data_IF_777489126068
#
_entry.id   IF_777489126068
#
_cell.length_a   1.000
_cell.length_b   1.000
_cell.length_c   1.000
_cell.angle_alpha   90.00
_cell.angle_beta   90.00
_cell.angle_gamma   90.00
#
_symmetry.space_group_name_H-M   'P 1'
#
loop_
_entity.id
_entity.type
_entity.pdbx_description
1 polymer ?
#
# COMPACT_ATOMS: atom_id res chain seq x y z
N UNK A 1 64.57 9.59 -28.71
CA UNK A 1 63.11 10.62 -28.35
C UNK A 1 62.36 9.41 -28.43
N UNK A 2 61.85 8.88 -27.11
CA UNK A 2 60.64 8.28 -27.09
C UNK A 2 59.39 8.71 -26.70
N UNK A 3 58.49 8.44 -27.57
CA UNK A 3 57.24 9.04 -27.65
C UNK A 3 56.33 8.63 -26.48
N UNK A 4 55.68 8.75 -25.49
CA UNK A 4 55.09 8.53 -24.81
C UNK A 4 53.94 8.55 -24.64
N UNK A 5 52.83 7.74 -25.50
CA UNK A 5 51.52 7.41 -25.63
C UNK A 5 51.03 7.14 -24.37
N UNK A 6 50.03 8.35 -23.62
CA UNK A 6 49.03 8.48 -22.45
C UNK A 6 47.99 8.01 -22.75
N UNK A 7 47.58 6.50 -22.20
CA UNK A 7 46.52 5.77 -22.51
C UNK A 7 45.44 6.40 -21.62
N UNK A 8 44.61 7.90 -21.96
CA UNK A 8 43.41 8.44 -21.49
C UNK A 8 42.56 6.86 -21.45
N UNK A 9 42.15 5.97 -19.85
CA UNK A 9 41.41 5.61 -19.85
C UNK A 9 40.54 6.32 -18.98
N UNK A 10 39.32 6.70 -20.08
CA UNK A 10 38.38 6.84 -19.74
C UNK A 10 37.22 6.30 -18.62
N UNK A 11 37.55 6.06 -17.87
CA UNK A 11 36.16 5.49 -16.48
C UNK A 11 35.01 5.98 -16.84
N UNK A 12 33.82 5.31 -17.29
CA UNK A 12 32.93 5.23 -18.22
C UNK A 12 32.25 4.98 -16.65
N UNK A 13 32.03 6.26 -15.80
CA UNK A 13 31.05 5.73 -14.19
C UNK A 13 29.52 6.13 -15.07
N UNK A 14 29.52 4.71 -15.18
CA UNK A 14 28.12 4.10 -14.96
C UNK A 14 27.21 4.48 -13.86
N UNK A 15 26.92 6.07 -14.40
CA UNK A 15 25.61 6.46 -13.49
C UNK A 15 24.97 6.19 -13.36
N UNK A 16 24.16 5.53 -12.34
CA UNK A 16 22.81 4.62 -12.60
C UNK A 16 21.78 5.52 -13.00
N UNK A 17 20.99 5.48 -13.91
CA UNK A 17 20.38 6.64 -14.57
C UNK A 17 18.91 6.79 -13.41
N UNK A 18 19.01 7.55 -12.36
CA UNK A 18 18.34 8.18 -11.87
C UNK A 18 17.39 8.62 -12.64
N UNK A 19 16.11 8.17 -13.23
CA UNK A 19 15.21 9.46 -13.78
C UNK A 19 14.99 10.40 -13.16
N UNK A 20 14.68 11.53 -13.43
CA UNK A 20 14.69 13.02 -12.73
C UNK A 20 13.55 12.97 -12.88
N UNK A 21 12.46 12.52 -13.67
CA UNK A 21 10.62 12.28 -13.52
C UNK A 21 10.22 11.22 -13.40
N UNK A 22 8.74 11.12 -13.02
CA UNK A 22 8.05 10.17 -12.99
C UNK A 22 7.89 9.17 -14.67
N UNK A 23 7.49 10.15 -15.56
CA UNK A 23 7.45 9.95 -16.41
C UNK A 23 8.36 9.70 -17.31
N UNK A 24 10.10 9.77 -17.19
CA UNK A 24 10.93 9.02 -17.77
C UNK A 24 11.17 7.97 -17.25
N UNK A 25 11.15 7.74 -15.84
CA UNK A 25 11.32 6.69 -15.05
C UNK A 25 10.11 5.25 -15.60
N UNK A 26 8.59 5.73 -15.89
CA UNK A 26 8.38 5.05 -16.19
C UNK A 26 8.43 4.55 -17.95
N UNK A 27 8.49 5.42 -18.48
CA UNK A 27 8.90 5.31 -20.32
C UNK A 27 10.03 4.26 -20.22
N UNK A 28 10.93 4.35 -19.46
CA UNK A 28 12.29 3.77 -19.28
C UNK A 28 12.07 2.45 -18.71
N UNK A 29 11.41 2.29 -17.97
CA UNK A 29 11.06 0.74 -17.22
C UNK A 29 10.26 -0.03 -18.45
N UNK A 30 9.17 0.71 -19.14
CA UNK A 30 8.08 0.30 -20.13
C UNK A 30 9.03 -0.03 -21.41
N UNK A 31 10.07 0.49 -21.73
CA UNK A 31 10.71 0.53 -23.00
C UNK A 31 11.86 -0.07 -22.84
N UNK A 32 12.70 -0.79 -21.99
CA UNK A 32 13.63 -2.05 -21.66
C UNK A 32 12.60 -3.13 -21.71
N UNK A 33 11.24 -3.21 -20.63
CA UNK A 33 10.73 -4.03 -21.10
C UNK A 33 10.04 -4.45 -21.93
N UNK A 34 9.90 -4.02 -23.29
CA UNK A 34 9.28 -4.13 -24.51
C UNK A 34 10.05 -4.57 -25.62
N UNK A 35 11.83 -3.96 -25.27
CA UNK A 35 12.86 -4.33 -26.22
C UNK A 35 13.51 -5.79 -25.29
N UNK A 36 13.04 -5.90 -24.30
CA UNK A 36 13.61 -7.54 -24.26
C UNK A 36 14.58 -7.41 -23.02
N UNK A 37 14.89 -6.28 -22.87
CA UNK A 37 16.35 -5.67 -21.60
C UNK A 37 15.57 -5.90 -20.22
N UNK A 38 15.78 -7.13 -19.93
CA UNK A 38 14.94 -7.57 -18.66
C UNK A 38 16.09 -7.33 -17.38
N UNK A 39 17.07 -7.01 -17.31
CA UNK A 39 18.41 -6.73 -16.27
C UNK A 39 18.12 -5.26 -16.35
N UNK A 40 17.48 -4.44 -17.11
CA UNK A 40 17.94 -3.22 -17.46
C UNK A 40 16.31 -2.73 -16.56
N UNK A 41 15.44 -2.97 -17.12
CA UNK A 41 13.83 -3.28 -16.67
C UNK A 41 14.05 -3.35 -15.00
N UNK A 42 14.64 -4.65 -14.71
CA UNK A 42 14.57 -5.09 -13.26
C UNK A 42 15.17 -4.30 -11.95
N UNK A 43 16.32 -3.90 -12.36
CA UNK A 43 17.05 -2.37 -11.79
C UNK A 43 16.11 -1.20 -11.47
N UNK A 44 15.16 -1.11 -12.61
CA UNK A 44 14.95 0.17 -12.19
C UNK A 44 13.15 -0.19 -11.11
N UNK A 45 13.22 -1.49 -10.71
CA UNK A 45 12.14 -1.84 -9.95
C UNK A 45 12.67 -1.13 -8.21
N UNK A 46 11.93 -0.73 -7.52
CA UNK A 46 12.43 -0.76 -5.81
C UNK A 46 13.19 -1.41 -5.60
N UNK A 47 13.94 -1.38 -4.57
CA UNK A 47 14.38 -2.30 -3.61
C UNK A 47 13.74 -3.04 -2.49
N UNK A 48 12.64 -2.93 -2.52
CA UNK A 48 11.97 -3.31 -1.54
C UNK A 48 10.79 -4.73 -2.92
N UNK A 49 10.49 -4.59 -3.86
CA UNK A 49 9.94 -4.98 -4.88
C UNK A 49 11.09 -6.28 -5.12
N UNK A 50 12.41 -5.73 -5.60
CA UNK A 50 13.32 -6.99 -5.88
C UNK A 50 13.81 -7.73 -4.38
N UNK A 51 13.38 -7.55 -3.42
CA UNK A 51 13.27 -8.38 -1.94
C UNK A 51 12.19 -9.08 -2.39
N UNK A 52 10.98 -8.94 -2.54
CA UNK A 52 10.00 -9.82 -2.96
C UNK A 52 9.67 -10.72 -4.09
N UNK A 53 10.31 -10.15 -5.38
CA UNK A 53 10.38 -10.92 -6.25
C UNK A 53 11.47 -11.10 -6.84
N UNK A 54 12.49 -11.85 -6.58
CA UNK A 54 13.89 -11.92 -7.83
C UNK A 54 13.74 -11.61 -9.34
N UNK A 55 14.68 -12.13 -10.16
CA UNK A 55 14.79 -12.05 -11.23
C UNK A 55 14.45 -13.00 -11.81
N UNK A 56 14.45 -14.21 -11.55
CA UNK A 56 12.89 -14.98 -12.19
C UNK A 56 11.82 -15.06 -11.83
N UNK A 57 11.28 -14.25 -11.02
CA UNK A 57 9.92 -14.49 -10.48
C UNK A 57 9.55 -12.56 -11.25
N UNK A 58 10.42 -12.33 -11.77
CA UNK A 58 9.92 -10.72 -12.26
C UNK A 58 9.84 -11.21 -14.49
N UNK A 59 10.91 -11.86 -14.35
CA UNK A 59 10.49 -13.14 -16.05
C UNK A 59 9.23 -13.30 -16.44
N UNK A 60 8.80 -14.35 -14.98
CA UNK A 60 7.32 -15.02 -15.24
C UNK A 60 6.40 -14.46 -15.54
N UNK A 61 6.75 -12.80 -14.28
CA UNK A 61 5.50 -11.56 -14.59
C UNK A 61 5.00 -11.27 -16.11
N UNK A 62 6.37 -11.31 -16.62
CA UNK A 62 6.63 -10.11 -18.04
C UNK A 62 5.58 -11.36 -18.94
N UNK A 63 6.78 -12.80 -18.42
CA UNK A 63 5.85 -13.66 -19.92
C UNK A 63 4.19 -13.77 -19.80
N UNK A 64 3.87 -13.89 -18.09
CA UNK A 64 2.43 -13.81 -17.85
C UNK A 64 1.43 -12.89 -19.25
N UNK A 65 2.17 -11.76 -19.58
CA UNK A 65 1.49 -10.83 -19.59
C UNK A 65 2.21 -10.06 -20.95
N UNK A 66 2.02 -11.07 -21.90
CA UNK A 66 3.09 -10.85 -23.14
C UNK A 66 2.48 -9.45 -24.17
N UNK A 67 3.23 -8.72 -24.35
CA UNK A 67 2.88 -7.25 -25.32
C UNK A 67 2.04 -6.12 -23.97
N UNK A 68 2.05 -6.35 -23.08
CA UNK A 68 1.55 -5.60 -22.49
C UNK A 68 2.07 -4.01 -22.08
N UNK A 69 3.65 -4.33 -21.79
CA UNK A 69 4.85 -3.75 -22.33
C UNK A 69 4.68 -2.47 -23.24
N UNK A 70 4.51 -3.20 -23.95
CA UNK A 70 4.42 -2.18 -25.38
C UNK A 70 3.23 -1.72 -25.48
N UNK A 71 2.02 -2.10 -25.65
CA UNK A 71 0.82 -1.25 -25.26
C UNK A 71 0.82 -0.43 -24.55
N UNK A 72 1.39 -0.38 -23.15
CA UNK A 72 1.68 0.80 -22.25
C UNK A 72 2.50 1.82 -22.06
N UNK A 73 3.30 1.54 -23.92
CA UNK A 73 4.04 2.49 -23.84
C UNK A 73 3.73 3.27 -24.90
N UNK A 74 3.02 2.65 -25.94
CA UNK A 74 2.30 3.42 -26.71
C UNK A 74 1.09 4.20 -26.34
N UNK A 75 0.06 3.81 -25.27
CA UNK A 75 -0.95 4.59 -24.64
C UNK A 75 0.13 5.93 -23.83
N UNK A 76 1.47 6.52 -23.58
CA UNK A 76 2.29 6.89 -22.99
C UNK A 76 2.77 7.75 -23.62
N UNK A 77 3.16 7.17 -25.16
CA UNK A 77 3.00 8.24 -26.34
C UNK A 77 2.21 9.12 -26.76
N UNK A 78 1.42 8.15 -26.67
CA UNK A 78 -0.19 8.89 -27.43
C UNK A 78 -0.73 10.49 -26.67
N UNK A 79 -0.66 9.98 -25.31
CA UNK A 79 -1.35 11.23 -24.00
C UNK A 79 -0.20 11.50 -23.30
N UNK A 80 -0.48 12.85 -22.79
CA UNK A 80 0.24 13.30 -21.69
C UNK A 80 -0.47 12.74 -20.25
N UNK A 81 0.67 11.60 -19.89
CA UNK A 81 -0.25 11.25 -18.23
C UNK A 81 -0.21 12.29 -17.51
N UNK A 82 -0.97 11.94 -16.64
CA UNK A 82 -1.43 13.40 -14.79
C UNK A 82 0.19 12.52 -14.46
N UNK A 83 0.68 13.41 -13.70
CA UNK A 83 1.97 12.57 -12.86
C UNK A 83 1.31 13.46 -11.68
N UNK A 84 0.80 12.17 -10.39
CA UNK A 84 0.78 12.87 -9.14
C UNK A 84 1.47 12.11 -8.01
N UNK A 85 2.35 13.16 -7.24
CA UNK A 85 3.25 12.97 -6.57
C UNK A 85 2.52 12.58 -4.99
N UNK A 86 2.42 11.26 -4.38
CA UNK A 86 2.00 10.70 -3.30
C UNK A 86 2.76 10.32 -2.07
N UNK A 87 2.67 11.18 -0.94
CA UNK A 87 3.56 10.12 0.02
C UNK A 87 2.72 10.01 1.30
N UNK A 88 3.29 8.68 2.12
CA UNK A 88 2.42 8.28 3.43
C UNK A 88 3.07 8.48 4.44
N UNK A 89 2.31 9.38 5.28
CA UNK A 89 2.56 9.70 6.41
C UNK A 89 2.79 8.48 7.43
N UNK A 90 2.88 7.50 8.25
CA UNK A 90 3.16 6.73 9.13
C UNK A 90 3.10 7.30 10.31
N UNK A 91 1.76 7.59 11.17
CA UNK A 91 1.46 7.51 12.90
C UNK A 91 1.97 6.78 13.73
N UNK A 92 2.87 6.60 15.17
CA UNK A 92 2.95 5.89 15.57
C UNK A 92 2.30 4.65 16.32
N UNK A 93 0.79 4.99 15.80
CA UNK A 93 -0.32 4.15 16.18
C UNK A 93 -0.29 3.54 15.00
N UNK A 94 0.19 3.26 14.36
CA UNK A 94 -0.06 2.64 12.37
C UNK A 94 -0.99 3.42 11.58
N UNK A 95 -1.03 4.36 12.21
CA UNK A 95 -1.90 5.30 11.05
C UNK A 95 -1.59 5.40 9.97
N UNK A 96 -1.85 5.29 8.95
CA UNK A 96 -1.38 6.07 7.53
C UNK A 96 -2.32 7.02 6.93
N UNK A 97 -1.92 8.41 6.82
CA UNK A 97 -2.07 9.47 6.05
C UNK A 97 -1.97 9.75 4.78
N UNK A 98 -2.48 9.40 3.91
CA UNK A 98 -1.99 10.04 2.19
C UNK A 98 -1.98 11.19 1.32
N UNK A 99 -0.77 11.91 1.58
CA UNK A 99 -0.81 13.59 1.17
C UNK A 99 -0.79 13.12 -0.57
N UNK A 100 -0.99 13.87 -1.34
CA UNK A 100 -1.01 13.92 -2.86
C UNK A 100 -0.71 15.54 -3.25
N UNK A 101 0.11 15.28 -4.10
CA UNK A 101 0.59 16.90 -4.37
C UNK A 101 0.65 16.39 -6.68
N UNK A 102 -0.10 17.62 -7.17
CA UNK A 102 -0.10 17.72 -8.25
C UNK A 102 1.52 17.70 -8.73
N UNK A 103 1.35 17.24 -9.90
CA UNK A 103 3.27 17.74 -10.82
C UNK A 103 3.21 19.21 -10.42
N UNK A 104 4.47 20.12 -10.03
CA UNK A 104 4.65 21.30 -10.33
C UNK A 104 4.46 21.69 -11.81
N UNK A 105 3.59 22.41 -12.22
CA UNK A 105 3.66 22.91 -13.34
C UNK A 105 4.91 23.51 -13.75
N UNK A 106 5.56 23.58 -14.88
CA UNK A 106 6.89 24.48 -15.35
C UNK A 106 6.45 25.75 -15.47
N UNK A 107 5.92 26.71 -15.12
CA UNK A 107 5.77 27.86 -14.37
C UNK A 107 5.78 28.12 -13.17
N UNK A 108 5.70 27.58 -12.36
CA UNK A 108 5.41 27.51 -10.87
C UNK A 108 6.09 26.80 -9.82
N UNK A 109 7.34 26.50 -10.05
CA UNK A 109 8.46 25.56 -8.93
C UNK A 109 8.06 25.95 -7.56
N UNK A 110 7.85 26.92 -7.42
CA UNK A 110 7.07 27.23 -5.79
C UNK A 110 6.46 26.97 -4.61
N UNK A 111 5.34 26.77 -5.06
CA UNK A 111 4.04 26.55 -4.53
C UNK A 111 3.59 24.98 -4.51
N UNK A 112 4.91 23.91 -4.34
CA UNK A 112 4.21 22.26 -3.96
C UNK A 112 3.54 21.91 -2.80
N UNK A 113 1.95 22.22 -2.50
CA UNK A 113 1.94 22.13 -1.47
C UNK A 113 1.53 20.59 -1.57
N UNK A 114 1.55 20.09 0.01
CA UNK A 114 0.84 18.46 -0.09
C UNK A 114 -0.51 18.57 0.18
N UNK A 115 -1.74 18.19 -0.07
CA UNK A 115 -2.78 17.97 0.27
C UNK A 115 -3.04 16.57 0.63
N UNK A 116 -4.21 16.37 1.51
CA UNK A 116 -4.57 15.19 2.21
C UNK A 116 -5.51 14.25 1.23
N UNK A 117 -4.87 13.03 0.13
CA UNK A 117 -6.00 12.46 -0.56
C UNK A 117 -6.89 12.06 0.59
N UNK A 118 -7.16 11.68 1.51
CA UNK A 118 -7.78 11.24 2.58
C UNK A 118 -8.40 12.41 3.41
N UNK A 119 -10.02 12.01 4.18
CA UNK A 119 -10.09 13.20 5.58
C UNK A 119 -9.02 13.13 6.49
N UNK A 120 -8.60 14.12 7.18
CA UNK A 120 -7.60 13.29 7.80
C UNK A 120 -8.72 13.31 9.24
N UNK A 121 -9.84 14.01 9.30
CA UNK A 121 -10.54 14.24 10.52
C UNK A 121 -10.83 12.38 10.71
N UNK A 122 -10.86 11.83 9.74
CA UNK A 122 -11.39 10.59 9.76
C UNK A 122 -10.46 9.49 10.78
N UNK A 123 -10.43 9.33 11.78
CA UNK A 123 -9.54 8.53 12.41
C UNK A 123 -9.94 6.91 12.76
N UNK A 124 -11.31 6.97 12.20
CA UNK A 124 -11.79 5.22 12.13
C UNK A 124 -12.39 4.90 11.23
N UNK A 125 -11.73 5.48 9.87
CA UNK A 125 -12.24 4.82 8.33
C UNK A 125 -12.43 3.34 8.19
N UNK A 126 -13.88 3.52 8.12
CA UNK A 126 -14.40 1.74 7.75
C UNK A 126 -14.93 1.49 6.07
N UNK A 127 -14.06 2.25 5.07
CA UNK A 127 -14.36 1.79 3.89
C UNK A 127 -13.92 0.87 3.33
N UNK A 128 -13.06 0.53 3.44
CA UNK A 128 -11.92 -1.01 3.12
C UNK A 128 -11.74 -1.93 4.17
N UNK A 129 -11.72 -3.05 3.97
CA UNK A 129 -11.40 -4.42 4.72
C UNK A 129 -10.22 -3.92 5.61
N UNK A 130 -9.32 -3.51 4.91
CA UNK A 130 -7.42 -3.16 6.26
C UNK A 130 -7.89 -1.97 6.82
N UNK A 131 -8.81 -0.90 6.26
CA UNK A 131 -8.69 0.59 6.80
C UNK A 131 -9.59 0.00 8.26
N UNK A 132 -10.72 -0.54 8.14
CA UNK A 132 -11.17 -1.10 8.92
C UNK A 132 -10.73 -1.41 10.25
N UNK A 133 -9.76 -2.87 10.01
CA UNK A 133 -8.87 -3.61 10.82
C UNK A 133 -8.11 -2.66 12.01
N UNK A 134 -7.45 -1.48 11.09
CA UNK A 134 -6.88 -0.67 11.63
C UNK A 134 -7.45 -0.06 12.45
N UNK A 135 -8.98 0.91 11.83
CA UNK A 135 -9.43 1.24 12.99
C UNK A 135 -10.35 0.88 14.24
N UNK A 136 -10.36 -0.91 14.14
CA UNK A 136 -10.58 -1.15 15.27
C UNK A 136 -9.40 -1.61 16.24
N UNK A 137 -8.54 -2.09 15.57
CA UNK A 137 -7.15 -2.08 16.93
C UNK A 137 -7.03 -0.75 17.03
N UNK A 138 -7.30 0.15 16.97
CA UNK A 138 -6.92 1.72 17.55
C UNK A 138 -7.80 1.53 18.16
N UNK A 139 -9.03 1.84 18.02
CA UNK A 139 -10.29 2.11 19.22
C UNK A 139 -9.76 1.65 20.16
N UNK A 140 -9.47 -0.17 20.03
CA UNK A 140 -9.70 -0.97 21.18
C UNK A 140 -8.35 -0.69 21.82
N UNK A 141 -7.26 0.06 21.36
CA UNK A 141 -5.92 0.63 21.84
C UNK A 141 -6.07 2.02 22.73
N UNK A 142 -7.04 2.54 22.24
CA UNK A 142 -7.30 3.97 23.11
C UNK A 142 -8.27 3.69 23.75
N UNK A 143 -8.97 2.07 24.25
CA UNK A 143 -10.15 2.12 24.75
C UNK A 143 -11.53 3.00 24.78
N UNK A 144 -11.39 2.97 23.33
CA UNK A 144 -12.58 3.56 22.60
C UNK A 144 -13.50 3.16 22.72
N UNK A 145 -14.66 2.44 23.53
CA UNK A 145 -16.02 1.55 23.31
C UNK A 145 -17.03 2.23 22.29
N UNK A 146 -16.79 3.59 22.72
CA UNK A 146 -18.03 4.06 22.27
C UNK A 146 -18.09 4.37 20.57
N UNK A 147 -16.87 4.12 19.77
CA UNK A 147 -16.09 3.81 18.62
C UNK A 147 -16.25 2.35 18.24
N UNK A 148 -15.67 1.23 18.87
CA UNK A 148 -15.71 -0.28 18.88
C UNK A 148 -17.02 -0.21 18.55
N UNK A 149 -18.20 0.05 19.43
CA UNK A 149 -19.70 -0.21 18.96
C UNK A 149 -19.97 -0.34 17.37
N UNK A 150 -19.48 0.86 16.83
CA UNK A 150 -19.19 1.42 15.11
C UNK A 150 -18.90 -0.55 14.16
N UNK A 151 -18.30 -0.87 14.86
CA UNK A 151 -17.71 -2.23 13.98
C UNK A 151 -18.26 -3.37 14.33
N UNK A 152 -19.27 -3.34 15.26
CA UNK A 152 -20.38 -4.16 15.27
C UNK A 152 -21.37 -4.80 14.18
N UNK A 153 -21.90 -6.04 14.00
CA UNK A 153 -22.43 -6.02 13.05
C UNK A 153 -23.49 -5.99 13.75
N UNK A 154 -24.88 -5.31 12.38
CA UNK A 154 -25.83 -5.09 12.99
C UNK A 154 -26.83 -6.00 13.85
N UNK A 155 -26.82 -7.23 13.24
CA UNK A 155 -27.20 -7.99 14.38
C UNK A 155 -26.65 -8.49 15.56
N UNK A 156 -26.13 -7.69 16.03
CA UNK A 156 -25.39 -7.75 17.25
C UNK A 156 -25.21 -6.53 17.68
N UNK A 157 -25.60 -5.41 17.07
CA UNK A 157 -25.70 -4.00 17.92
C UNK A 157 -26.29 -3.98 19.29
N UNK A 158 -27.72 -4.13 19.19
CA UNK A 158 -28.46 -4.31 20.31
C UNK A 158 -28.05 -5.23 21.72
N UNK A 159 -27.04 -6.22 21.01
CA UNK A 159 -26.59 -6.85 22.39
C UNK A 159 -25.56 -6.34 22.87
N UNK A 160 -24.64 -5.26 22.11
CA UNK A 160 -22.91 -4.93 22.19
C UNK A 160 -23.01 -3.27 22.57
N UNK A 161 -23.80 -2.83 23.49
CA UNK A 161 -23.62 -1.34 23.76
C UNK A 161 -22.70 -1.14 24.06
N UNK A 162 -21.62 0.03 23.89
CA UNK A 162 -20.44 0.33 24.64
C UNK A 162 -19.95 -0.12 25.92
N UNK A 163 -21.13 -0.11 26.87
CA UNK A 163 -20.97 -0.32 28.38
C UNK A 163 -20.53 -2.00 28.69
N UNK A 164 -21.56 -2.77 27.77
CA UNK A 164 -21.00 -4.31 27.37
C UNK A 164 -19.74 -4.98 26.76
N UNK A 165 -19.84 -3.96 25.72
CA UNK A 165 -18.39 -4.05 25.04
C UNK A 165 -17.06 -3.68 26.11
N UNK A 166 -17.01 -3.00 26.29
CA UNK A 166 -15.89 -2.42 27.81
C UNK A 166 -16.10 -3.98 28.96
N UNK A 167 -17.33 -3.99 29.53
CA UNK A 167 -17.17 -5.17 30.42
C UNK A 167 -16.66 -6.71 29.79
N UNK A 168 -16.94 -7.23 28.42
CA UNK A 168 -16.52 -7.76 27.91
C UNK A 168 -14.59 -7.96 27.66
N UNK A 169 -14.16 -6.66 27.38
CA UNK A 169 -12.89 -6.48 26.64
C UNK A 169 -12.22 -6.56 28.51
N UNK A 170 -13.48 -6.20 29.10
CA UNK A 170 -12.54 -6.11 30.31
C UNK A 170 -12.26 -8.08 31.10
N UNK A 171 -13.14 -8.26 31.10
CA UNK A 171 -13.30 -9.55 31.73
C UNK A 171 -13.35 -10.77 30.98
N UNK A 172 -12.80 -11.45 30.00
CA UNK A 172 -12.33 -11.86 28.68
C UNK A 172 -10.92 -11.45 27.97
N UNK A 173 -9.69 -12.20 29.00
CA UNK A 173 -8.66 -11.64 28.74
C UNK A 173 -7.57 -12.70 27.16
N UNK A 174 -8.83 -13.21 26.75
CA UNK A 174 -8.95 -13.69 24.95
C UNK A 174 -8.88 -13.07 23.62
N UNK A 175 -9.82 -11.70 24.45
CA UNK A 175 -9.80 -10.91 23.45
C UNK A 175 -8.77 -10.49 23.31
N UNK A 176 -8.12 -9.61 24.11
CA UNK A 176 -6.89 -8.95 23.93
C UNK A 176 -5.89 -9.71 23.38
N UNK A 177 -5.80 -10.59 23.67
CA UNK A 177 -4.87 -11.90 22.82
C UNK A 177 -4.94 -11.76 21.24
N UNK A 178 -6.36 -12.10 21.19
CA UNK A 178 -6.64 -11.65 19.74
C UNK A 178 -6.23 -10.80 18.73
N UNK A 179 -7.04 -9.41 19.43
CA UNK A 179 -6.67 -8.17 19.29
C UNK A 179 -4.86 -7.80 19.16
N UNK A 180 -4.23 -8.52 20.02
CA UNK A 180 -2.73 -8.77 19.47
C UNK A 180 -2.58 -9.34 18.35
N UNK A 181 -2.50 -10.46 18.48
CA UNK A 181 -2.51 -11.24 17.41
C UNK A 181 -3.04 -10.46 15.81
N UNK A 182 -4.57 -9.83 15.78
CA UNK A 182 -4.76 -9.22 14.65
C UNK A 182 -3.77 -7.95 13.88
N UNK A 183 -2.90 -7.28 15.34
CA UNK A 183 -2.23 -5.95 15.03
C UNK A 183 -1.08 -6.68 14.37
N UNK A 184 -0.35 -8.05 14.64
CA UNK A 184 0.85 -8.85 14.21
C UNK A 184 0.61 -8.54 12.49
N UNK A 185 -0.80 -9.04 12.28
CA UNK A 185 -1.42 -9.09 10.86
C UNK A 185 -1.29 -8.16 9.66
N UNK A 186 -1.57 -6.95 10.51
CA UNK A 186 -2.41 -5.94 9.72
C UNK A 186 -1.85 -5.80 8.45
N UNK A 187 -0.84 -6.10 8.16
CA UNK A 187 0.29 -5.93 6.79
C UNK A 187 -0.56 -6.86 5.73
N UNK A 188 -0.73 -7.87 6.08
CA UNK A 188 -0.90 -9.05 5.33
C UNK A 188 -2.17 -8.98 4.25
N UNK A 189 -2.13 -9.48 3.06
CA UNK A 189 -3.22 -9.79 2.25
C UNK A 189 -4.73 -9.98 3.03
N UNK A 190 -5.44 -9.54 2.77
CA UNK A 190 -7.01 -9.83 2.94
C UNK A 190 -7.75 -10.58 1.88
N UNK A 191 -8.05 -11.79 1.87
CA UNK A 191 -9.06 -12.25 0.57
C UNK A 191 -10.51 -11.25 0.87
N UNK A 192 -11.43 -11.40 -0.29
CA UNK A 192 -12.41 -10.14 -0.35
C UNK A 192 -13.19 -11.01 -0.86
N UNK A 193 -14.29 -11.84 -0.92
CA UNK A 193 -15.35 -12.01 -1.77
C UNK A 193 -16.84 -11.52 -1.20
N UNK A 194 -16.94 -10.44 -2.34
CA UNK A 194 -18.10 -9.62 -2.66
C UNK A 194 -18.34 -8.97 -1.06
N UNK A 195 -19.02 -9.03 -0.40
CA UNK A 195 -19.28 -8.35 0.66
C UNK A 195 -18.78 -9.30 2.28
N UNK A 196 -17.90 -9.67 1.95
CA UNK A 196 -16.99 -10.72 3.33
C UNK A 196 -15.35 -10.38 2.82
N UNK A 197 -15.07 -10.08 4.04
CA UNK A 197 -13.15 -9.93 3.99
C UNK A 197 -12.66 -11.08 5.15
N UNK A 198 -11.51 -11.73 4.59
CA UNK A 198 -10.68 -12.44 5.54
C UNK A 198 -9.97 -12.38 5.94
N UNK A 199 -9.04 -12.41 7.14
CA UNK A 199 -7.67 -12.26 7.03
C UNK A 199 -7.09 -13.58 8.24
N UNK A 200 -6.43 -14.40 7.38
CA UNK A 200 -6.12 -15.50 8.71
C UNK A 200 -4.75 -14.46 9.66
N UNK A 201 -5.20 -15.15 11.12
CA UNK A 201 -4.18 -15.00 11.78
C UNK A 201 -3.35 -16.13 12.50
N UNK A 202 -3.58 -17.43 11.78
CA UNK A 202 -2.68 -18.65 11.82
C UNK A 202 -3.74 -20.24 11.75
N UNK A 203 -3.30 -21.05 11.85
CA UNK A 203 -4.11 -22.37 11.47
C UNK A 203 -5.41 -22.30 11.38
N UNK A 204 -5.69 -21.65 12.53
CA UNK A 204 -7.21 -21.99 12.71
C UNK A 204 -8.12 -21.20 13.20
N UNK A 205 -6.76 -19.96 12.91
CA UNK A 205 -7.95 -18.41 13.71
C UNK A 205 -8.16 -17.78 12.09
N UNK A 206 -8.92 -16.57 12.44
CA UNK A 206 -9.00 -15.90 11.44
C UNK A 206 -10.18 -14.62 11.91
N UNK A 207 -9.91 -13.78 11.19
CA UNK A 207 -11.15 -12.41 11.08
C UNK A 207 -12.05 -12.52 10.10
N UNK A 208 -12.80 -12.21 10.28
CA UNK A 208 -13.94 -12.02 9.25
C UNK A 208 -14.75 -10.75 9.43
N UNK A 209 -14.62 -9.95 8.22
CA UNK A 209 -15.28 -8.57 8.36
C UNK A 209 -16.84 -8.75 6.94
N UNK A 210 -17.65 -8.13 7.15
CA UNK A 210 -18.69 -7.95 6.55
C UNK A 210 -19.28 -6.61 6.31
N UNK A 211 -19.30 -6.37 4.66
CA UNK A 211 -19.86 -5.18 4.52
C UNK A 211 -21.36 -5.13 4.40
N UNK A 212 -21.80 -3.99 5.57
CA UNK A 212 -23.25 -3.49 5.68
C UNK A 212 -23.56 -2.16 5.65
N UNK A 213 -24.65 -1.48 5.24
CA UNK A 213 -24.58 -0.24 4.64
C UNK A 213 -23.33 0.58 4.59
N UNK A 214 -23.13 0.21 3.51
CA UNK A 214 -21.98 1.04 2.99
C UNK A 214 -20.50 0.83 4.04
N UNK A 215 -20.57 0.09 4.99
CA UNK A 215 -18.93 0.12 5.61
C UNK A 215 -19.24 -1.09 5.95
N UNK A 216 -17.09 -1.52 6.19
CA UNK A 216 -17.08 -2.57 6.87
C UNK A 216 -17.15 -2.81 8.24
N UNK A 217 -17.58 -3.89 8.81
CA UNK A 217 -17.65 -4.19 10.15
C UNK A 217 -17.33 -5.52 10.40
N UNK A 218 -16.43 -5.80 11.45
CA UNK A 218 -15.88 -6.90 12.13
C UNK A 218 -16.68 -7.94 13.00
N UNK A 219 -17.30 -9.13 11.80
CA UNK A 219 -17.92 -10.08 12.16
C UNK A 219 -17.60 -11.06 13.07
N UNK A 220 -16.24 -11.41 13.26
CA UNK A 220 -16.09 -12.36 14.24
C UNK A 220 -14.46 -12.21 14.68
N UNK A 221 -13.68 -12.52 15.74
CA UNK A 221 -12.62 -12.56 15.84
C UNK A 221 -12.42 -14.19 16.61
N UNK A 222 -11.87 -15.50 15.80
CA UNK A 222 -11.30 -16.37 16.21
C UNK A 222 -10.03 -17.06 16.15
#
# INVERSE_FOLDING_TARGET
MKRLAALLLLALCDCGTSSRSPKQALSGFLQDSALGNIDAAYQRLSPTFRQRCDRACFVRLLDAQPGQSRQLLDELRAGEPSTVYSAEAKLADGTSLRLERDAPDSQSPSSSSFFFADNPLDFYPQDTPSRTLRSFVRAFSRQRFDVLSRFVPKSLESKLSPDALKQRFTTEPAIAVQVDSLRQHLDEPLTTDGSTARLPLGPDQEVTLIFEDGRWRVQKLQ
#
